data_IF_758955789735
#
_entry.id   IF_758955789735
#
_cell.length_a   1.000
_cell.length_b   1.000
_cell.length_c   1.000
_cell.angle_alpha   90.00
_cell.angle_beta   90.00
_cell.angle_gamma   90.00
#
_symmetry.space_group_name_H-M   'P 1'
#
loop_
_entity.id
_entity.type
_entity.pdbx_description
1 polymer ?
#
# COMPACT_ATOMS: atom_id res chain seq x y z
N UNK A 1 -12.16 -11.10 13.36
CA UNK A 1 -11.41 -10.77 12.48
C UNK A 1 -11.42 -11.79 11.44
N UNK A 2 -11.18 -11.09 9.98
CA UNK A 2 -10.64 -11.45 8.88
C UNK A 2 -9.12 -12.24 9.34
N UNK A 3 -8.84 -13.36 9.05
CA UNK A 3 -7.69 -13.95 8.95
C UNK A 3 -7.59 -14.63 7.02
N UNK A 4 -6.03 -14.43 6.50
CA UNK A 4 -6.06 -14.80 5.30
C UNK A 4 -4.65 -14.98 4.99
N UNK A 5 -4.13 -16.19 4.54
CA UNK A 5 -2.80 -16.54 4.55
C UNK A 5 -2.75 -17.47 2.83
N UNK A 6 -2.29 -17.11 2.37
CA UNK A 6 -1.89 -17.49 0.90
C UNK A 6 -0.35 -17.82 0.88
N UNK A 7 -0.07 -18.92 -0.57
CA UNK A 7 1.18 -19.50 -0.68
C UNK A 7 1.10 -18.90 -2.42
N UNK A 8 1.95 -17.95 -2.64
CA UNK A 8 2.25 -17.78 -4.03
C UNK A 8 3.61 -18.35 -4.77
N UNK A 9 3.47 -19.30 -5.63
CA UNK A 9 4.63 -19.83 -6.30
C UNK A 9 5.34 -18.75 -6.78
N UNK A 10 6.61 -18.25 -6.57
CA UNK A 10 7.72 -17.48 -7.28
C UNK A 10 8.82 -18.14 -7.81
N UNK A 11 9.38 -17.45 -8.74
CA UNK A 11 11.06 -17.74 -9.29
C UNK A 11 11.80 -16.56 -8.54
N UNK A 12 12.99 -17.34 -7.93
CA UNK A 12 13.98 -16.04 -7.31
C UNK A 12 14.93 -15.53 -8.56
N UNK A 13 15.64 -14.93 -9.12
CA UNK A 13 16.07 -14.52 -10.02
C UNK A 13 17.58 -14.65 -9.11
N UNK A 14 18.71 -14.78 -10.09
CA UNK A 14 20.15 -14.80 -9.37
C UNK A 14 20.33 -13.70 -8.59
N UNK A 15 21.36 -14.09 -7.20
CA UNK A 15 21.74 -12.39 -6.59
C UNK A 15 22.79 -11.03 -7.73
N UNK A 16 22.70 -11.60 -8.48
CA UNK A 16 23.04 -10.52 -9.40
C UNK A 16 22.13 -9.48 -9.69
N UNK A 17 20.57 -10.07 -9.67
CA UNK A 17 19.67 -9.01 -9.99
C UNK A 17 18.75 -8.86 -8.88
N UNK A 18 18.85 -9.45 -7.50
CA UNK A 18 18.25 -8.46 -6.60
C UNK A 18 18.74 -7.32 -5.67
N UNK A 19 18.39 -6.82 -5.15
CA UNK A 19 18.20 -5.84 -4.21
C UNK A 19 19.23 -6.13 -3.17
N UNK A 20 20.51 -5.41 -2.98
CA UNK A 20 21.44 -5.83 -2.39
C UNK A 20 21.69 -4.48 -1.09
N UNK A 21 21.37 -4.89 0.12
CA UNK A 21 21.55 -3.78 0.97
C UNK A 21 22.95 -3.73 1.66
N UNK A 22 23.39 -2.81 1.75
CA UNK A 22 25.07 -2.65 2.38
C UNK A 22 25.74 -3.77 2.05
N UNK A 23 25.41 -4.33 0.73
CA UNK A 23 26.27 -5.23 -0.25
C UNK A 23 25.84 -6.31 0.04
N UNK A 24 24.73 -7.48 0.80
CA UNK A 24 24.50 -8.18 1.13
C UNK A 24 22.62 -8.50 0.08
N UNK A 25 22.91 -9.93 0.02
CA UNK A 25 21.75 -10.07 -0.32
C UNK A 25 20.44 -10.26 0.81
N UNK A 26 19.34 -9.75 0.78
CA UNK A 26 18.45 -10.31 2.30
C UNK A 26 17.26 -10.24 1.59
N UNK A 27 16.58 -10.67 0.48
CA UNK A 27 15.35 -11.29 0.51
C UNK A 27 15.09 -12.88 1.26
N UNK A 28 16.06 -13.45 1.40
CA UNK A 28 15.31 -14.64 2.14
C UNK A 28 15.12 -14.37 3.87
N UNK A 29 15.69 -12.96 4.38
CA UNK A 29 16.06 -12.97 5.77
C UNK A 29 14.82 -11.54 5.98
N UNK A 30 14.12 -11.24 4.75
CA UNK A 30 13.32 -10.29 5.21
C UNK A 30 11.95 -10.52 4.96
N UNK A 31 11.22 -9.65 5.92
CA UNK A 31 9.20 -9.81 5.84
C UNK A 31 9.10 -8.07 5.01
N UNK A 32 8.32 -8.31 4.23
CA UNK A 32 7.86 -7.52 3.33
C UNK A 32 6.47 -7.01 4.36
N UNK A 33 6.06 -5.99 4.61
CA UNK A 33 5.67 -5.20 5.57
C UNK A 33 4.96 -4.11 5.12
N UNK A 34 3.15 -4.38 5.15
CA UNK A 34 2.53 -3.00 4.76
C UNK A 34 1.24 -2.67 5.32
N UNK A 35 0.38 -1.79 6.00
CA UNK A 35 -0.68 -1.53 6.37
C UNK A 35 -1.41 -0.66 6.17
N UNK A 36 -2.72 -1.01 5.95
CA UNK A 36 -3.85 0.26 5.88
C UNK A 36 -4.10 0.28 7.15
N UNK A 37 -4.21 1.75 7.09
CA UNK A 37 -4.59 2.59 8.45
C UNK A 37 -5.35 3.53 8.37
N UNK A 38 -6.28 3.51 9.64
CA UNK A 38 -7.80 4.18 9.96
C UNK A 38 -6.86 5.78 10.81
N UNK A 39 -6.68 6.87 9.46
CA UNK A 39 -6.19 8.31 10.57
C UNK A 39 -7.45 8.92 10.76
N UNK A 40 -7.78 9.92 11.68
CA UNK A 40 -8.25 11.42 11.68
C UNK A 40 -7.18 12.48 12.33
N UNK A 41 -7.07 12.47 13.40
CA UNK A 41 -6.61 13.59 14.04
C UNK A 41 -5.21 12.96 14.64
N UNK A 42 -5.44 11.67 15.02
CA UNK A 42 -4.32 10.66 15.48
C UNK A 42 -4.41 8.96 14.83
N UNK A 43 -3.31 8.44 14.83
CA UNK A 43 -3.95 7.23 14.48
C UNK A 43 -5.31 5.78 15.50
N UNK A 44 -5.75 5.95 15.23
CA UNK A 44 -7.13 5.43 15.28
C UNK A 44 -7.25 3.46 15.37
N UNK A 45 -6.56 2.94 14.19
CA UNK A 45 -6.89 1.43 14.37
C UNK A 45 -5.87 0.92 12.53
N UNK A 46 -5.31 0.16 13.42
CA UNK A 46 -5.31 -0.91 12.08
C UNK A 46 -5.85 -1.28 11.34
N UNK A 47 -6.13 -0.92 10.19
CA UNK A 47 -7.56 -1.56 9.08
C UNK A 47 -6.92 -3.23 8.44
N UNK A 48 -6.24 -3.26 7.83
CA UNK A 48 -4.96 -4.54 7.45
C UNK A 48 -3.79 -4.32 7.69
N UNK A 49 -3.41 -5.58 8.38
CA UNK A 49 -2.28 -5.51 8.49
C UNK A 49 -1.99 -6.81 7.34
N UNK A 50 -0.81 -6.15 6.89
CA UNK A 50 -0.47 -7.16 5.49
C UNK A 50 0.90 -7.43 6.12
N UNK A 51 1.60 -9.16 5.57
CA UNK A 51 3.42 -8.63 5.63
C UNK A 51 3.22 -10.30 4.95
N UNK A 52 4.51 -11.10 3.87
CA UNK A 52 4.82 -11.63 3.37
C UNK A 52 6.15 -12.34 3.38
N UNK A 53 6.82 -13.38 3.24
CA UNK A 53 7.62 -13.83 3.69
C UNK A 53 8.07 -14.68 2.34
N UNK A 54 9.20 -14.56 1.61
CA UNK A 54 10.06 -15.21 0.99
C UNK A 54 10.48 -16.60 1.68
N UNK A 55 9.81 -18.28 1.17
CA UNK A 55 10.52 -19.77 1.72
C UNK A 55 10.92 -20.07 0.32
N UNK A 56 12.34 -19.91 0.98
CA UNK A 56 12.94 -21.10 -0.07
C UNK A 56 13.10 -22.55 -0.54
N UNK A 57 12.96 -23.21 0.08
CA UNK A 57 12.80 -24.31 0.08
C UNK A 57 11.28 -24.53 -0.89
N UNK A 58 9.73 -23.97 -0.37
CA UNK A 58 8.93 -23.94 -1.10
C UNK A 58 9.01 -23.70 -2.42
N UNK A 59 9.87 -22.68 -2.84
CA UNK A 59 10.25 -21.31 -4.00
C UNK A 59 8.75 -20.65 -4.24
N UNK A 60 8.24 -19.87 -2.73
CA UNK A 60 6.89 -19.67 -2.76
C UNK A 60 7.39 -17.93 -1.46
N UNK A 61 6.34 -17.44 -2.03
CA UNK A 61 5.66 -16.34 -1.00
C UNK A 61 4.25 -16.71 -0.04
N UNK A 62 4.91 -16.37 1.30
CA UNK A 62 3.68 -16.97 2.10
C UNK A 62 3.08 -15.83 2.41
N UNK A 63 1.87 -15.26 2.34
CA UNK A 63 1.18 -13.98 2.62
C UNK A 63 0.82 -14.17 4.09
N UNK A 64 0.61 -12.99 4.88
CA UNK A 64 -0.60 -13.20 6.07
C UNK A 64 -0.98 -12.03 6.68
N UNK A 65 -2.59 -11.54 6.55
CA UNK A 65 -3.20 -10.59 6.48
C UNK A 65 -3.96 -10.71 7.52
N UNK A 66 -4.17 -9.95 8.43
CA UNK A 66 -5.64 -9.22 8.96
C UNK A 66 -6.08 -8.35 8.78
N UNK A 67 -7.52 -8.50 9.30
CA UNK A 67 -8.62 -7.52 8.46
C UNK A 67 -9.75 -7.51 9.66
N UNK A 68 -9.65 -5.83 10.42
CA UNK A 68 -10.79 -6.15 11.58
C UNK A 68 -11.85 -5.78 11.05
N UNK A 69 -13.10 -6.52 12.04
CA UNK A 69 -14.31 -6.27 11.66
C UNK A 69 -15.09 -5.51 12.23
N UNK A 70 -14.44 -5.22 13.49
CA UNK A 70 -15.44 -3.96 14.31
C UNK A 70 -14.06 -3.54 15.46
N UNK A 71 -14.82 -2.60 16.12
CA UNK A 71 -13.93 -2.35 16.89
C UNK A 71 -13.00 -2.51 17.85
N UNK A 72 -13.80 -3.72 18.51
CA UNK A 72 -13.19 -4.85 19.26
C UNK A 72 -11.65 -5.78 18.69
N UNK A 73 -11.64 -5.71 17.03
CA UNK A 73 -10.33 -6.06 16.58
C UNK A 73 -9.34 -4.91 16.63
N UNK A 74 -9.56 -4.07 16.76
CA UNK A 74 -8.67 -3.08 16.78
C UNK A 74 -7.57 -2.97 17.85
N UNK A 75 -7.56 -3.74 18.93
CA UNK A 75 -6.58 -4.28 19.85
C UNK A 75 -6.23 -5.11 19.89
N UNK A 76 -6.54 -6.37 19.08
CA UNK A 76 -6.66 -7.67 19.08
C UNK A 76 -5.60 -7.81 17.76
N UNK A 77 -5.75 -7.58 16.85
CA UNK A 77 -4.70 -6.81 15.71
C UNK A 77 -3.07 -6.54 16.14
N UNK A 78 -3.21 -5.71 16.67
CA UNK A 78 -2.10 -5.15 17.37
C UNK A 78 -1.39 -6.32 18.06
N UNK A 79 -1.77 -7.49 18.81
CA UNK A 79 -1.30 -8.31 19.38
C UNK A 79 -1.44 -9.35 18.27
N UNK A 80 -2.20 -9.59 17.39
CA UNK A 80 -1.53 -10.64 16.29
C UNK A 80 -0.20 -10.07 15.88
N UNK A 81 0.17 -8.83 15.53
CA UNK A 81 1.03 -7.93 14.92
C UNK A 81 2.16 -8.62 15.68
N UNK A 82 2.15 -8.06 16.69
CA UNK A 82 3.29 -8.49 17.68
C UNK A 82 3.88 -9.96 17.88
N UNK A 83 2.95 -10.94 17.38
CA UNK A 83 2.76 -12.22 17.99
C UNK A 83 3.53 -12.30 16.65
N UNK A 84 3.00 -11.94 15.35
CA UNK A 84 3.44 -12.19 13.92
C UNK A 84 4.81 -11.94 13.88
N UNK A 85 5.56 -10.79 14.11
CA UNK A 85 6.75 -10.58 13.87
C UNK A 85 8.13 -11.10 14.97
N UNK A 86 7.43 -11.79 16.43
CA UNK A 86 8.17 -12.00 17.35
C UNK A 86 8.64 -13.75 16.57
N UNK A 87 7.42 -14.20 16.28
CA UNK A 87 7.48 -15.46 15.49
C UNK A 87 8.16 -15.45 14.51
N UNK A 88 7.96 -14.28 13.31
CA UNK A 88 8.82 -14.06 12.23
C UNK A 88 10.71 -14.09 13.02
N UNK A 89 10.54 -13.35 13.67
CA UNK A 89 12.43 -13.02 14.55
C UNK A 89 12.73 -14.34 14.99
N UNK A 90 11.90 -15.19 15.53
CA UNK A 90 12.07 -16.62 16.16
C UNK A 90 12.82 -17.40 15.17
N UNK A 91 11.90 -17.00 13.94
CA UNK A 91 12.59 -18.06 12.31
C UNK A 91 13.82 -17.76 11.87
N UNK A 92 14.59 -16.53 12.24
CA UNK A 92 15.51 -16.11 11.96
C UNK A 92 15.67 -14.81 10.65
N UNK A 93 14.11 -14.42 10.76
CA UNK A 93 14.38 -13.14 9.83
C UNK A 93 14.74 -11.77 10.24
N UNK A 94 15.29 -11.11 9.91
CA UNK A 94 16.43 -9.68 10.29
C UNK A 94 16.02 -8.38 9.65
N UNK A 95 15.07 -8.79 8.04
CA UNK A 95 14.98 -7.32 8.19
C UNK A 95 13.68 -7.37 7.15
N UNK A 96 12.99 -5.70 7.86
CA UNK A 96 11.80 -5.43 7.78
C UNK A 96 11.81 -4.00 6.53
N UNK A 97 11.17 -4.99 4.98
CA UNK A 97 10.92 -4.23 4.21
C UNK A 97 9.91 -3.35 3.87
N UNK A 98 10.03 -2.33 3.62
CA UNK A 98 8.29 -1.57 3.52
C UNK A 98 8.47 -0.45 2.07
N UNK A 99 7.58 0.12 1.80
CA UNK A 99 7.94 1.37 0.93
C UNK A 99 7.21 2.64 1.48
N UNK A 100 7.83 3.32 1.53
CA UNK A 100 7.90 4.52 2.71
C UNK A 100 7.59 4.32 4.14
N UNK A 101 7.77 3.26 4.71
CA UNK A 101 7.20 2.51 5.46
C UNK A 101 7.66 3.98 7.18
N UNK A 102 8.04 5.05 6.90
CA UNK A 102 8.01 6.01 8.07
C UNK A 102 6.63 6.05 8.72
N UNK A 103 5.29 5.92 7.94
CA UNK A 103 4.10 6.49 8.26
C UNK A 103 3.45 5.28 8.75
N UNK A 104 3.41 3.95 8.37
CA UNK A 104 3.04 2.49 8.99
C UNK A 104 3.88 2.32 10.58
N UNK A 105 4.87 2.34 10.65
CA UNK A 105 5.82 2.99 11.52
C UNK A 105 5.28 3.96 12.49
N UNK A 106 5.08 4.80 12.02
CA UNK A 106 4.70 6.25 12.83
C UNK A 106 3.29 5.20 13.93
N UNK A 107 2.35 4.92 12.92
CA UNK A 107 0.99 4.35 13.34
C UNK A 107 1.42 3.36 14.25
N UNK A 108 1.66 2.19 13.67
CA UNK A 108 1.91 0.63 14.75
C UNK A 108 2.65 1.57 15.76
N UNK A 109 3.55 2.20 16.68
CA UNK A 109 4.20 2.09 17.50
C UNK A 109 3.16 3.26 17.85
N UNK A 110 2.74 4.18 17.42
CA UNK A 110 1.38 5.10 18.46
C UNK A 110 0.69 4.07 18.94
N UNK A 111 -0.27 3.35 18.11
CA UNK A 111 -0.89 2.65 18.68
C UNK A 111 -0.57 1.42 19.83
N UNK A 112 0.88 0.78 19.75
CA UNK A 112 1.28 0.46 20.22
C UNK A 112 1.69 1.24 21.49
N UNK A 113 2.35 1.82 21.88
CA UNK A 113 2.38 3.11 22.99
C UNK A 113 0.99 2.86 24.08
N UNK A 114 0.09 3.41 22.97
CA UNK A 114 -1.40 4.05 23.33
C UNK A 114 -2.11 2.33 23.86
N UNK A 115 -1.81 1.47 23.20
CA UNK A 115 -2.35 0.46 24.35
C UNK A 115 -1.35 -0.41 25.31
N UNK A 116 -0.30 0.06 25.40
CA UNK A 116 0.67 -0.09 26.29
C UNK A 116 1.42 -1.72 25.93
N UNK A 117 1.62 -1.81 24.55
CA UNK A 117 2.61 -2.98 23.72
C UNK A 117 3.75 -2.36 23.71
N UNK A 118 4.38 -3.26 24.68
CA UNK A 118 6.21 -3.56 24.54
C UNK A 118 6.37 -3.87 23.71
N UNK A 119 7.42 -3.16 22.35
CA UNK A 119 7.50 -3.77 21.18
C UNK A 119 8.71 -2.59 20.29
N UNK A 120 9.73 -2.69 20.06
CA UNK A 120 10.35 -2.29 19.20
C UNK A 120 10.96 -2.68 17.73
N UNK A 121 10.25 -2.47 16.81
CA UNK A 121 10.67 -2.93 15.61
C UNK A 121 12.49 -2.75 15.23
N UNK A 122 12.64 -1.79 15.64
CA UNK A 122 14.64 -0.97 15.27
C UNK A 122 15.50 -1.83 16.13
N UNK A 123 14.70 -2.36 17.27
CA UNK A 123 16.09 -3.31 17.80
C UNK A 123 15.62 -4.78 17.73
N UNK A 124 14.47 -5.14 16.77
CA UNK A 124 14.49 -6.52 16.50
C UNK A 124 14.73 -6.56 15.27
N UNK A 125 14.46 -5.75 14.47
CA UNK A 125 14.96 -5.71 12.52
C UNK A 125 15.29 -4.62 12.30
N UNK A 126 16.30 -4.76 10.81
CA UNK A 126 16.98 -3.73 10.10
C UNK A 126 15.91 -3.56 9.10
N UNK A 127 15.52 -2.22 9.08
CA UNK A 127 14.65 -1.45 8.63
C UNK A 127 15.01 -1.28 7.68
N UNK A 128 14.37 -1.52 6.05
CA UNK A 128 14.81 -1.22 4.91
C UNK A 128 13.43 -0.62 4.35
N UNK A 129 13.98 0.42 3.69
CA UNK A 129 12.93 1.23 2.86
C UNK A 129 12.80 1.21 1.30
N UNK A 130 12.27 0.41 0.58
CA UNK A 130 12.57 0.39 -1.01
C UNK A 130 12.52 1.67 -1.83
N UNK A 131 11.52 2.56 -1.04
CA UNK A 131 11.67 4.18 -1.77
C UNK A 131 13.27 4.97 -1.79
N UNK A 132 13.73 4.81 -0.66
CA UNK A 132 15.45 5.29 -0.44
C UNK A 132 15.83 4.28 -1.18
N UNK A 133 15.98 3.39 -0.92
CA UNK A 133 16.94 2.46 -1.88
C UNK A 133 17.06 3.02 -3.29
N UNK A 134 15.71 3.34 -4.20
CA UNK A 134 15.47 3.97 -5.12
C UNK A 134 16.28 5.20 -5.16
N UNK A 135 16.03 6.22 -4.27
CA UNK A 135 16.40 7.32 -4.37
C UNK A 135 17.57 7.67 -3.79
N UNK A 136 18.22 6.56 -3.64
CA UNK A 136 19.77 6.58 -3.34
C UNK A 136 20.31 5.98 -4.36
N UNK A 137 19.94 5.24 -5.61
CA UNK A 137 20.93 5.12 -6.65
C UNK A 137 20.59 5.85 -8.01
N UNK A 138 18.71 6.05 -8.00
CA UNK A 138 18.63 7.18 -9.36
C UNK A 138 18.50 8.66 -9.17
N UNK A 139 18.37 9.43 -7.60
CA UNK A 139 18.45 10.53 -7.02
C UNK A 139 16.83 11.17 -7.53
N UNK A 140 15.77 10.32 -8.00
CA UNK A 140 14.60 10.82 -7.58
C UNK A 140 13.63 10.14 -7.27
N UNK A 141 12.43 10.48 -6.75
CA UNK A 141 11.55 10.48 -6.49
C UNK A 141 10.75 9.72 -6.46
N UNK A 142 10.29 8.51 -6.74
CA UNK A 142 8.87 7.92 -7.12
C UNK A 142 7.75 6.98 -6.05
N UNK A 143 6.90 6.67 -6.37
CA UNK A 143 5.55 6.25 -5.81
C UNK A 143 5.80 4.60 -6.19
N UNK A 144 5.25 3.86 -5.17
CA UNK A 144 5.28 2.37 -5.84
C UNK A 144 4.54 1.78 -6.86
N UNK A 145 3.53 2.35 -7.39
CA UNK A 145 2.70 1.78 -8.61
C UNK A 145 3.99 2.22 -9.75
N UNK A 146 4.19 3.34 -9.19
CA UNK A 146 5.48 3.50 -10.74
C UNK A 146 6.46 3.16 -10.58
N UNK A 147 7.21 2.51 -9.55
CA UNK A 147 7.91 1.23 -9.24
C UNK A 147 7.91 0.17 -9.77
N UNK A 148 6.74 -0.44 -9.80
CA UNK A 148 6.09 -1.96 -10.17
C UNK A 148 6.04 -1.06 -11.77
N UNK A 149 5.62 -0.31 -12.57
CA UNK A 149 5.52 -0.07 -13.44
C UNK A 149 6.85 -0.34 -13.83
N UNK A 150 8.15 0.29 -13.04
CA UNK A 150 9.17 0.41 -14.06
C UNK A 150 9.69 -1.17 -13.89
N UNK A 151 9.39 -2.27 -13.11
CA UNK A 151 9.58 -3.37 -12.60
C UNK A 151 8.63 -4.60 -13.61
N UNK A 152 7.47 -3.71 -14.56
CA UNK A 152 7.36 -4.75 -15.26
C UNK A 152 5.94 -5.35 -14.41
N UNK A 153 5.53 -5.06 -13.03
CA UNK A 153 4.84 -5.69 -11.99
C UNK A 153 2.85 -5.17 -12.49
N UNK A 154 2.20 -5.68 -13.29
CA UNK A 154 0.92 -5.90 -13.08
C UNK A 154 -0.09 -6.13 -11.96
N UNK A 155 -0.71 -5.05 -11.72
CA UNK A 155 -1.85 -5.15 -10.76
C UNK A 155 -2.94 -5.85 -11.02
N UNK A 156 -3.53 -6.84 -9.97
CA UNK A 156 -5.08 -7.57 -10.72
C UNK A 156 -5.96 -6.56 -9.98
N UNK A 157 -7.03 -5.65 -10.89
CA UNK A 157 -8.18 -5.20 -10.10
C UNK A 157 -8.04 -4.41 -9.74
N UNK A 158 -9.09 -3.29 -9.75
CA UNK A 158 -9.30 -1.37 -9.84
C UNK A 158 -8.75 -1.06 -8.84
N UNK A 159 -7.73 0.09 -8.85
CA UNK A 159 -7.23 0.90 -7.76
C UNK A 159 -8.12 1.33 -6.54
N UNK A 160 -8.44 1.27 -5.49
CA UNK A 160 -8.77 1.73 -4.52
C UNK A 160 -8.11 2.83 -3.59
N UNK A 161 -8.80 3.66 -3.39
CA UNK A 161 -8.06 5.14 -2.81
C UNK A 161 -7.65 4.57 -1.51
N UNK A 162 -6.62 5.19 -0.89
CA UNK A 162 -6.39 5.69 1.00
C UNK A 162 -7.70 6.29 1.20
N UNK A 163 -7.87 6.87 0.48
CA UNK A 163 -9.44 7.74 1.31
C UNK A 163 -10.67 6.84 1.48
N UNK A 164 -11.15 5.64 0.61
CA UNK A 164 -11.86 5.19 -0.22
C UNK A 164 -11.49 3.85 1.37
N UNK A 165 -10.77 3.28 1.82
CA UNK A 165 -9.73 2.48 2.60
C UNK A 165 -10.44 2.98 3.71
N UNK A 166 -9.72 4.28 4.31
CA UNK A 166 -10.13 5.00 5.22
C UNK A 166 -11.16 5.70 6.03
N UNK A 167 -11.77 5.83 4.89
CA UNK A 167 -13.96 5.80 5.08
C UNK A 167 -14.21 4.53 5.56
N UNK A 168 -13.99 3.36 4.60
CA UNK A 168 -13.98 2.25 4.97
C UNK A 168 -14.04 1.70 6.73
N UNK A 169 -12.85 1.75 6.81
CA UNK A 169 -12.38 1.41 8.39
C UNK A 169 -13.18 2.51 9.53
N UNK A 170 -13.19 3.67 8.97
CA UNK A 170 -14.37 4.76 9.78
C UNK A 170 -15.20 4.12 9.58
N UNK A 171 -15.88 3.27 9.24
CA UNK A 171 -17.52 2.76 9.51
C UNK A 171 -17.47 1.41 10.11
N UNK A 172 -16.55 0.49 10.08
CA UNK A 172 -16.25 -0.31 10.34
C UNK A 172 -15.79 -0.49 11.85
N UNK A 173 -15.38 1.13 12.64
CA UNK A 173 -14.97 1.05 13.85
C UNK A 173 -16.07 1.96 14.49
N UNK A 174 -16.87 2.84 13.73
CA UNK A 174 -18.47 2.81 14.13
C UNK A 174 -19.40 2.01 14.22
N UNK A 175 -19.80 1.36 13.21
CA UNK A 175 -20.85 0.52 13.20
C UNK A 175 -20.47 -1.53 13.71
N UNK A 176 -20.49 -1.67 14.63
CA UNK A 176 -19.91 -2.94 14.56
C UNK A 176 -20.99 -3.86 13.72
N UNK A 177 -21.83 -3.41 13.19
CA UNK A 177 -22.81 -4.56 12.18
C UNK A 177 -22.78 -4.66 10.59
N UNK A 178 -21.46 -3.54 10.65
CA UNK A 178 -21.30 -3.03 9.13
C UNK A 178 -20.43 -3.84 8.36
N UNK A 179 -19.38 -4.47 8.85
CA UNK A 179 -19.25 -5.87 7.86
C UNK A 179 -19.77 -6.70 7.34
N UNK A 180 -20.93 -7.20 8.04
CA UNK A 180 -21.95 -8.09 7.56
C UNK A 180 -23.18 -7.59 6.52
N UNK A 181 -23.09 -6.11 6.36
CA UNK A 181 -23.96 -5.59 4.82
C UNK A 181 -22.72 -5.16 3.81
N UNK A 182 -21.82 -5.36 4.04
CA UNK A 182 -20.41 -5.06 2.84
C UNK A 182 -20.47 -5.85 2.30
N UNK A 183 -20.57 -5.77 0.98
CA UNK A 183 -20.37 -6.95 -0.33
C UNK A 183 -19.12 -7.37 0.07
N UNK A 184 -19.17 -8.87 -0.08
CA UNK A 184 -17.61 -9.84 -0.21
C UNK A 184 -16.89 -9.57 -0.85
N UNK A 185 -17.12 -8.76 -2.26
CA UNK A 185 -16.39 -8.56 -3.23
C UNK A 185 -15.49 -7.37 -2.63
N UNK A 186 -16.22 -6.56 -2.29
CA UNK A 186 -15.47 -5.59 -1.12
C UNK A 186 -14.55 -5.86 -0.43
N UNK A 187 -14.83 -6.45 0.47
CA UNK A 187 -14.15 -7.26 1.45
C UNK A 187 -12.86 -8.30 0.48
N UNK A 188 -12.51 -8.75 -0.43
CA UNK A 188 -11.83 -9.61 -1.12
C UNK A 188 -11.05 -8.57 -1.94
N UNK A 189 -11.77 -7.41 -2.71
CA UNK A 189 -10.58 -5.96 -3.20
C UNK A 189 -9.84 -5.79 -2.12
N UNK A 190 -10.20 -5.39 -1.38
CA UNK A 190 -9.36 -4.63 -0.25
C UNK A 190 -8.10 -5.79 0.61
N UNK A 191 -8.34 -6.67 0.80
CA UNK A 191 -7.37 -7.75 1.05
C UNK A 191 -6.47 -8.05 -0.29
N UNK A 192 -7.24 -8.67 -1.49
CA UNK A 192 -6.19 -8.45 -2.54
C UNK A 192 -5.31 -7.11 -3.29
N UNK A 193 -5.26 -5.91 -2.60
CA UNK A 193 -4.97 -5.14 -2.85
C UNK A 193 -4.00 -4.68 -1.71
N UNK A 194 -4.23 -5.14 -0.77
CA UNK A 194 -2.60 -5.13 0.43
C UNK A 194 -1.98 -6.22 0.23
N UNK A 195 -2.60 -7.48 -0.46
CA UNK A 195 -1.72 -8.37 -0.41
C UNK A 195 -0.50 -8.16 -1.55
N UNK A 196 -1.10 -7.86 -2.65
CA UNK A 196 -0.30 -7.13 -3.77
C UNK A 196 0.45 -6.33 -3.21
N UNK A 197 0.09 -5.58 -2.51
CA UNK A 197 1.43 -4.53 -1.94
C UNK A 197 2.32 -5.04 -1.42
N UNK A 198 2.26 -6.29 -0.30
CA UNK A 198 3.32 -6.54 0.57
C UNK A 198 4.11 -7.91 -0.89
N UNK A 199 3.52 -8.56 -1.41
CA UNK A 199 4.14 -9.22 -3.06
C UNK A 199 4.70 -8.76 -3.93
N UNK A 200 4.42 -7.60 -4.35
CA UNK A 200 5.34 -6.21 -5.01
C UNK A 200 6.48 -6.12 -4.33
N UNK A 201 6.24 -5.58 -3.13
CA UNK A 201 7.59 -5.46 -2.85
C UNK A 201 9.07 -6.47 -2.85
N UNK A 202 8.56 -7.89 -2.71
CA UNK A 202 9.96 -9.09 -2.95
C UNK A 202 9.78 -8.52 -4.71
N UNK A 203 8.52 -8.74 -5.39
CA UNK A 203 8.83 -8.73 -6.78
C UNK A 203 9.61 -7.47 -7.47
N UNK A 204 9.41 -6.46 -6.82
CA UNK A 204 10.32 -5.41 -6.70
C UNK A 204 12.16 -6.02 -6.43
N UNK A 205 12.01 -5.93 -4.92
CA UNK A 205 13.31 -6.64 -4.97
C UNK A 205 13.80 -7.46 -5.68
N UNK A 206 13.26 -8.67 -6.10
CA UNK A 206 13.70 -9.56 -7.02
C UNK A 206 14.06 -9.21 -8.06
N UNK A 207 13.70 -8.26 -8.55
CA UNK A 207 14.48 -7.18 -9.93
C UNK A 207 15.27 -5.75 -10.21
N UNK A 208 15.42 -5.80 -8.87
CA UNK A 208 15.99 -4.72 -8.86
C UNK A 208 16.89 -3.73 -9.78
N UNK A 209 17.74 -5.50 -10.25
CA UNK A 209 19.31 -4.48 -10.92
C UNK A 209 18.49 -4.83 -12.62
N UNK A 210 17.12 -5.17 -12.86
CA UNK A 210 17.06 -5.18 -14.20
C UNK A 210 16.35 -3.35 -14.58
N UNK A 211 16.18 -2.95 -14.01
CA UNK A 211 15.84 -1.40 -14.01
C UNK A 211 17.16 -0.45 -14.40
N UNK A 212 17.24 -0.15 -15.56
CA UNK A 212 18.42 0.69 -15.69
C UNK A 212 17.96 2.41 -15.51
N UNK A 213 19.02 3.73 -15.92
CA UNK A 213 18.61 4.55 -15.53
C UNK A 213 17.76 5.24 -16.99
N UNK A 214 17.95 4.70 -18.14
CA UNK A 214 17.22 4.75 -19.23
C UNK A 214 15.82 4.61 -18.92
N UNK A 215 15.14 3.30 -18.14
CA UNK A 215 13.87 2.84 -17.80
C UNK A 215 13.57 3.90 -17.25
N UNK A 216 14.11 4.46 -16.50
CA UNK A 216 13.84 5.47 -15.28
C UNK A 216 13.41 7.01 -15.90
N UNK A 217 14.42 7.00 -16.65
CA UNK A 217 13.86 8.35 -17.85
C UNK A 217 12.76 8.40 -18.77
N UNK A 218 12.74 7.32 -19.23
CA UNK A 218 11.43 7.08 -20.22
C UNK A 218 10.43 6.74 -19.19
N UNK A 219 10.61 6.20 -18.07
CA UNK A 219 9.16 6.41 -17.46
C UNK A 219 8.33 7.71 -16.52
N UNK A 220 9.76 9.03 -16.81
CA UNK A 220 9.39 9.86 -16.17
C UNK A 220 9.20 11.15 -17.48
N UNK A 221 9.30 10.51 -18.51
CA UNK A 221 9.18 11.59 -19.64
C UNK A 221 7.67 10.88 -19.98
N UNK A 222 7.08 9.76 -20.30
CA UNK A 222 5.87 9.27 -20.20
C UNK A 222 4.39 9.89 -19.41
N UNK A 223 5.13 10.10 -17.95
CA UNK A 223 4.00 10.63 -17.03
C UNK A 223 4.44 12.18 -17.26
N UNK A 224 5.04 12.68 -17.57
CA UNK A 224 5.21 13.87 -17.69
C UNK A 224 4.16 14.48 -19.02
N UNK A 225 4.10 13.22 -19.51
CA UNK A 225 3.18 13.62 -21.30
C UNK A 225 1.96 12.91 -20.78
N UNK A 226 1.53 12.16 -19.35
CA UNK A 226 -0.09 11.83 -19.01
C UNK A 226 -0.09 12.80 -18.10
N UNK A 227 0.48 13.51 -17.91
CA UNK A 227 0.19 14.57 -16.39
C UNK A 227 -0.62 16.14 -17.57
N UNK A 228 0.16 16.61 -18.54
CA UNK A 228 0.49 17.42 -19.47
C UNK A 228 -0.93 17.33 -19.75
N UNK A 229 -1.42 15.86 -20.33
CA UNK A 229 -2.37 15.84 -21.37
C UNK A 229 -3.97 15.31 -20.21
N UNK A 230 -3.68 15.19 -19.12
CA UNK A 230 -4.82 15.30 -17.94
C UNK A 230 -5.32 16.49 -17.40
N UNK A 231 -4.13 17.56 -17.52
CA UNK A 231 -4.84 19.38 -17.37
C UNK A 231 -5.26 19.85 -18.25
N UNK A 232 -5.00 19.45 -19.83
CA UNK A 232 -5.89 20.04 -20.87
C UNK A 232 -6.96 19.18 -20.70
N UNK A 233 -7.27 18.46 -20.95
CA UNK A 233 -8.52 17.47 -20.63
C UNK A 233 -9.40 18.14 -19.71
N UNK A 234 -8.82 18.13 -18.50
CA UNK A 234 -9.43 18.93 -17.38
C UNK A 234 -9.98 20.48 -17.18
N UNK A 235 -9.24 21.05 -18.54
CA UNK A 235 -9.19 22.59 -18.45
C UNK A 235 -10.36 22.72 -19.62
N UNK A 236 -10.58 21.68 -20.90
CA UNK A 236 -11.70 21.49 -21.84
C UNK A 236 -13.05 21.10 -20.80
N UNK A 237 -13.16 20.18 -20.11
CA UNK A 237 -14.32 20.24 -19.19
C UNK A 237 -14.84 21.07 -18.03
N UNK A 238 -13.56 22.27 -17.77
CA UNK A 238 -13.60 23.30 -17.11
C UNK A 238 -14.74 24.15 -17.67
N UNK A 239 -14.28 24.68 -19.02
CA UNK A 239 -14.79 25.24 -20.08
C UNK A 239 -15.89 24.67 -20.41
N UNK A 240 -16.28 23.88 -20.79
CA UNK A 240 -17.59 23.08 -21.12
C UNK A 240 -18.60 23.03 -19.90
N UNK A 241 -17.87 23.08 -18.73
CA UNK A 241 -19.12 23.68 -17.88
C UNK A 241 -19.30 24.83 -17.58
N UNK A 242 -18.48 26.08 -17.98
CA UNK A 242 -18.80 27.29 -17.84
C UNK A 242 -19.65 27.74 -18.94
N UNK A 243 -19.27 27.34 -20.14
CA UNK A 243 -20.59 27.07 -20.91
C UNK A 243 -21.83 26.31 -20.60
N UNK A 244 -22.05 25.59 -19.93
CA UNK A 244 -23.20 25.47 -20.06
C UNK A 244 -23.78 26.01 -18.90
N UNK A 245 -23.17 26.59 -17.68
CA UNK A 245 -23.61 27.50 -16.76
C UNK A 245 -23.65 28.85 -17.19
N UNK A 246 -23.53 29.23 -18.64
CA UNK A 246 -23.73 30.38 -19.31
C UNK A 246 -24.84 29.99 -20.36
N UNK A 247 -25.47 29.12 -20.65
CA UNK A 247 -26.74 28.65 -21.90
C UNK A 247 -27.86 29.00 -20.72
N UNK A 248 -27.92 28.70 -19.48
CA UNK A 248 -29.33 28.86 -18.64
C UNK A 248 -29.38 30.32 -18.59
N UNK A 249 -30.54 30.85 -19.47
CA UNK A 249 -31.09 32.24 -19.64
C UNK A 249 -31.38 32.86 -17.59
N UNK A 250 -31.49 33.73 -17.30
CA UNK A 250 -31.88 34.53 -16.66
C UNK A 250 -33.06 35.05 -17.52
N UNK A 251 -34.05 34.76 -17.80
CA UNK A 251 -35.47 35.45 -18.17
C UNK A 251 -36.22 36.28 -16.88
N UNK A 252 -35.84 37.54 -16.87
CA UNK A 252 -36.76 38.50 -15.72
C UNK A 252 -38.25 38.28 -15.98
N UNK A 253 -38.88 38.65 -15.00
CA UNK A 253 -40.13 39.04 -14.97
C UNK A 253 -40.44 40.00 -16.20
N UNK A 254 -41.32 39.74 -17.24
CA UNK A 254 -42.12 41.21 -17.36
C UNK A 254 -43.07 40.57 -18.57
N UNK A 255 -44.43 40.85 -18.45
CA UNK A 255 -45.50 40.96 -19.39
C UNK A 255 -45.69 40.75 -20.86
N UNK A 256 -47.52 40.70 -21.18
CA UNK A 256 -47.68 40.82 -21.86
C UNK A 256 -48.04 38.98 -22.88
N UNK A 257 -49.51 38.26 -22.15
CA UNK A 257 -50.44 38.04 -23.02
C UNK A 257 -50.91 37.38 -22.53
N UNK A 258 -52.27 36.86 -22.05
CA UNK A 258 -53.26 35.97 -21.35
C UNK A 258 -54.02 36.13 -20.40
#
# INVERSE_FOLDING_TARGET
>A
MLVQQERIPVAVNSSAYTLKYRGEEIIKDSIFFDLEHYLYKEPIAIGVFGAAIYQEEKKAIETTQYMIENRKDARAILKMTKEYFEAMKTMGKKYLVTFSGNNDFLVINHLFKKHEIEYDFSEEFELVDIQKEYEAKYKKNIGLKNLERLHQIERDGELISGMTLAKTFSKIIKDHSYIHRMPEEKITRIMKYNEQDVVNLFNIMNRWEEVTLEDVLTLEEKLLEEKIRKMEMKQLLEEAEKENQKSLPLDDLANEMG
#
